data_IF_336601259433
#
_entry.id   IF_336601259433
#
_cell.length_a   1.000
_cell.length_b   1.000
_cell.length_c   1.000
_cell.angle_alpha   90.00
_cell.angle_beta   90.00
_cell.angle_gamma   90.00
#
_symmetry.space_group_name_H-M   'P 1'
#
loop_
_entity.id
_entity.type
_entity.pdbx_description
1 polymer ?
#
# COMPACT_ATOMS: atom_id res chain seq x y z
N UNK A 1 -26.09 -20.64 -11.91
CA UNK A 1 -25.66 -19.23 -12.60
C UNK A 1 -25.51 -18.23 -11.30
N UNK A 2 -25.22 -17.35 -11.84
CA UNK A 2 -24.27 -15.99 -11.12
C UNK A 2 -25.17 -14.90 -10.56
N UNK A 3 -25.62 -14.76 -8.91
CA UNK A 3 -25.90 -13.84 -9.16
C UNK A 3 -25.07 -12.53 -9.32
N UNK A 4 -26.38 -11.34 -9.19
CA UNK A 4 -25.39 -10.21 -9.77
C UNK A 4 -24.61 -9.68 -8.65
N UNK A 5 -25.23 -10.40 -7.31
CA UNK A 5 -24.24 -9.71 -6.36
C UNK A 5 -22.29 -10.58 -6.30
N UNK A 6 -22.88 -11.98 -6.63
CA UNK A 6 -21.58 -12.93 -6.82
C UNK A 6 -20.54 -11.77 -8.51
N UNK A 7 -21.30 -11.61 -8.91
CA UNK A 7 -20.19 -11.17 -10.30
C UNK A 7 -19.73 -10.22 -10.10
N UNK A 8 -20.27 -9.06 -9.05
CA UNK A 8 -19.74 -7.34 -8.47
C UNK A 8 -18.88 -8.10 -7.74
N UNK A 9 -18.83 -9.02 -6.64
CA UNK A 9 -17.89 -9.88 -6.11
C UNK A 9 -16.49 -9.83 -6.81
N UNK A 10 -16.96 -10.88 -7.62
CA UNK A 10 -15.88 -11.62 -8.97
C UNK A 10 -14.86 -10.00 -9.58
N UNK A 11 -15.76 -9.37 -9.73
CA UNK A 11 -15.33 -8.10 -10.19
C UNK A 11 -14.00 -7.62 -9.37
N UNK A 12 -14.86 -7.40 -8.15
CA UNK A 12 -14.01 -6.94 -7.02
C UNK A 12 -12.66 -7.41 -7.30
N UNK A 13 -12.64 -8.56 -7.06
CA UNK A 13 -11.63 -9.62 -6.95
C UNK A 13 -10.24 -9.43 -7.97
N UNK A 14 -10.61 -9.08 -9.30
CA UNK A 14 -9.89 -9.40 -10.45
C UNK A 14 -9.43 -8.11 -10.10
N UNK A 15 -10.32 -6.47 -9.99
CA UNK A 15 -9.65 -5.44 -9.53
C UNK A 15 -8.98 -5.39 -8.56
N UNK A 16 -8.98 -6.05 -7.46
CA UNK A 16 -8.07 -6.25 -6.47
C UNK A 16 -6.33 -6.69 -6.40
N UNK A 17 -6.80 -7.69 -7.42
CA UNK A 17 -5.29 -8.32 -7.87
C UNK A 17 -4.47 -7.85 -8.81
N UNK A 18 -5.24 -7.44 -9.80
CA UNK A 18 -4.79 -6.11 -10.70
C UNK A 18 -4.36 -5.14 -9.96
N UNK A 19 -4.73 -4.48 -9.26
CA UNK A 19 -4.31 -3.31 -8.26
C UNK A 19 -3.08 -3.45 -7.73
N UNK A 20 -3.11 -5.23 -7.02
CA UNK A 20 -2.16 -5.62 -5.81
C UNK A 20 -0.57 -5.58 -6.69
N UNK A 21 -1.33 -6.23 -7.64
CA UNK A 21 0.36 -6.57 -9.00
C UNK A 21 0.91 -5.51 -9.02
N UNK A 22 0.18 -4.63 -9.29
CA UNK A 22 0.52 -3.11 -10.10
C UNK A 22 1.72 -2.42 -8.50
N UNK A 23 1.17 -2.40 -7.75
CA UNK A 23 1.51 -2.23 -6.07
C UNK A 23 3.12 -2.77 -6.16
N UNK A 24 3.38 -4.24 -6.18
CA UNK A 24 4.01 -5.03 -5.86
C UNK A 24 5.52 -4.55 -6.08
N UNK A 25 5.46 -4.72 -7.91
CA UNK A 25 6.92 -4.39 -7.97
C UNK A 25 7.28 -3.37 -7.66
N UNK A 26 6.54 -2.45 -6.94
CA UNK A 26 6.88 -0.96 -6.39
C UNK A 26 7.60 -0.95 -5.35
N UNK A 27 6.76 -1.83 -4.47
CA UNK A 27 7.33 -2.41 -3.10
C UNK A 27 8.66 -3.09 -2.85
N UNK A 28 8.76 -3.92 -3.93
CA UNK A 28 9.46 -4.33 -3.94
C UNK A 28 11.12 -3.83 -4.55
N UNK A 29 10.63 -3.06 -4.96
CA UNK A 29 12.10 -2.00 -5.37
C UNK A 29 12.77 -1.31 -4.76
N UNK A 30 11.49 -0.85 -3.32
CA UNK A 30 11.73 0.28 -2.25
C UNK A 30 12.74 -0.68 -1.21
N UNK A 31 12.67 -2.11 -1.47
CA UNK A 31 12.73 -3.18 -0.78
C UNK A 31 14.07 -2.90 -1.26
N UNK A 32 14.19 -3.52 -2.23
CA UNK A 32 16.08 -3.74 -3.15
C UNK A 32 16.60 -2.47 -2.47
N UNK A 33 16.33 -1.35 -2.72
CA UNK A 33 16.92 -0.26 -3.01
C UNK A 33 17.43 0.36 -1.50
N UNK A 34 16.49 -0.54 -0.87
CA UNK A 34 16.88 -0.04 1.12
C UNK A 34 16.54 1.63 0.97
N UNK A 35 15.68 2.50 0.05
CA UNK A 35 15.27 3.86 0.31
C UNK A 35 14.12 3.98 -0.11
N UNK A 36 13.40 4.64 0.55
CA UNK A 36 12.01 5.38 0.05
C UNK A 36 11.94 6.72 0.26
N UNK A 37 13.24 6.92 -0.50
CA UNK A 37 13.18 8.39 -0.93
C UNK A 37 12.02 9.45 -2.27
N UNK A 38 12.29 8.49 -2.65
CA UNK A 38 11.08 8.68 -3.56
C UNK A 38 9.32 8.66 -3.45
N UNK A 39 9.58 8.40 -2.42
CA UNK A 39 7.89 7.81 -1.57
C UNK A 39 7.76 9.26 -0.70
N UNK A 40 6.23 9.72 -1.37
CA UNK A 40 5.61 10.97 -0.62
C UNK A 40 4.70 10.80 0.91
N UNK A 41 5.39 10.52 1.79
CA UNK A 41 5.04 10.18 3.35
C UNK A 41 3.24 11.22 3.42
N UNK A 42 3.11 11.60 2.86
CA UNK A 42 1.75 12.58 2.97
C UNK A 42 0.63 11.42 2.17
N UNK A 43 1.23 11.49 0.67
CA UNK A 43 0.60 10.30 0.51
C UNK A 43 0.21 8.93 0.14
N UNK A 44 0.89 8.54 1.19
CA UNK A 44 0.87 7.07 1.31
C UNK A 44 -0.02 7.26 2.81
N UNK A 45 0.21 8.68 3.24
CA UNK A 45 -1.05 8.56 4.72
C UNK A 45 -2.31 8.63 4.73
N UNK A 46 -2.64 9.27 3.74
CA UNK A 46 -3.72 9.77 2.73
C UNK A 46 -4.19 8.29 2.10
N UNK A 47 -3.78 7.79 1.46
CA UNK A 47 -3.95 6.11 1.13
C UNK A 47 -4.56 5.25 2.24
N UNK A 48 -3.49 5.38 3.09
CA UNK A 48 -3.79 4.20 4.54
C UNK A 48 -5.25 4.33 4.99
N UNK A 49 -4.90 5.37 4.95
CA UNK A 49 -6.48 6.62 5.73
C UNK A 49 -7.85 6.09 5.00
N UNK A 50 -7.47 6.23 3.80
CA UNK A 50 -8.29 5.78 2.84
C UNK A 50 -9.41 4.37 2.93
N UNK A 51 -7.68 3.06 2.83
CA UNK A 51 -7.95 1.50 2.73
C UNK A 51 -8.58 1.58 4.02
N UNK A 52 -8.20 1.72 5.12
CA UNK A 52 -8.86 1.45 6.67
C UNK A 52 -10.62 1.98 6.45
N UNK A 53 -10.72 3.09 5.91
CA UNK A 53 -12.00 3.57 5.80
C UNK A 53 -13.31 2.53 5.05
N UNK A 54 -12.29 2.60 3.86
CA UNK A 54 -12.84 1.29 3.08
C UNK A 54 -13.03 -0.25 3.06
N UNK A 55 -12.24 -0.34 4.71
CA UNK A 55 -12.29 -1.85 5.18
C UNK A 55 -13.23 -1.52 6.08
N UNK A 56 -13.51 -0.87 6.90
CA UNK A 56 -15.07 -0.67 7.31
C UNK A 56 -16.08 -0.56 6.70
N UNK A 57 -15.65 0.19 5.54
CA UNK A 57 -17.22 -0.03 4.81
C UNK A 57 -17.44 -1.30 3.90
N UNK A 58 -16.43 -1.82 3.80
CA UNK A 58 -15.98 -3.19 3.82
C UNK A 58 -17.17 -4.47 4.22
N UNK A 59 -16.83 -4.20 5.49
CA UNK A 59 -17.30 -5.00 6.59
C UNK A 59 -18.53 -4.46 6.95
N UNK A 60 -18.96 -3.68 6.72
CA UNK A 60 -20.80 -3.68 6.98
C UNK A 60 -21.36 -3.73 6.06
N UNK A 61 -21.16 -4.35 4.63
CA UNK A 61 -21.37 -4.02 3.52
C UNK A 61 -21.47 -5.51 3.18
N UNK A 62 -20.50 -6.86 4.19
CA UNK A 62 -20.17 -7.81 3.85
C UNK A 62 -19.43 -7.97 2.88
N UNK A 63 -19.02 -7.23 2.06
CA UNK A 63 -17.97 -7.43 0.52
C UNK A 63 -16.71 -8.09 0.69
N UNK A 64 -16.76 -9.52 0.59
CA UNK A 64 -15.41 -10.00 1.18
C UNK A 64 -14.27 -9.26 -0.23
N UNK A 65 -14.86 -9.23 -1.31
CA UNK A 65 -13.95 -8.23 -2.47
C UNK A 65 -13.33 -6.98 -1.72
N UNK A 66 -14.04 -6.49 -1.31
CA UNK A 66 -13.37 -5.11 -0.31
C UNK A 66 -12.54 -5.23 0.65
N UNK A 67 -13.00 -6.36 1.56
CA UNK A 67 -12.35 -6.82 2.82
C UNK A 67 -11.24 -7.05 2.18
N UNK A 68 -10.89 -8.38 1.48
CA UNK A 68 -9.60 -9.12 1.01
C UNK A 68 -8.55 -7.72 0.05
N UNK A 69 -8.89 -7.13 -0.68
CA UNK A 69 -8.66 -5.79 -1.16
C UNK A 69 -8.07 -4.84 -0.58
N UNK A 70 -8.88 -4.39 0.79
CA UNK A 70 -8.14 -3.51 1.67
C UNK A 70 -7.34 -3.91 2.82
N UNK A 71 -7.53 -5.37 3.32
CA UNK A 71 -6.36 -6.32 3.48
C UNK A 71 -4.83 -6.15 3.23
N UNK A 72 -4.94 -6.67 2.22
CA UNK A 72 -3.61 -6.50 1.07
C UNK A 72 -3.06 -5.20 0.94
N UNK A 73 -3.73 -4.24 0.69
CA UNK A 73 -3.50 -3.14 0.21
C UNK A 73 -2.46 -2.42 1.79
N UNK A 74 -3.42 -2.51 2.91
CA UNK A 74 -3.31 -2.10 4.10
C UNK A 74 -1.86 -2.44 4.41
N UNK A 75 -1.47 -3.73 4.38
CA UNK A 75 -0.26 -4.45 4.52
C UNK A 75 0.71 -3.69 3.54
N UNK A 76 0.70 -3.73 2.11
CA UNK A 76 1.59 -3.21 1.20
C UNK A 76 1.61 -1.51 1.69
N UNK A 77 0.88 -1.31 1.62
CA UNK A 77 0.97 0.10 1.88
C UNK A 77 1.63 0.46 3.13
N UNK A 78 1.23 -0.08 4.61
CA UNK A 78 1.99 0.09 5.75
C UNK A 78 3.81 -0.44 5.33
N UNK A 79 3.73 -1.76 5.03
CA UNK A 79 5.10 -1.95 4.94
C UNK A 79 6.02 -0.88 4.12
N UNK A 80 5.44 -0.08 2.51
CA UNK A 80 5.82 1.26 2.39
C UNK A 80 6.07 2.18 3.39
N UNK A 81 5.26 2.59 4.04
CA UNK A 81 5.27 3.48 5.18
C UNK A 81 6.32 3.27 5.93
N UNK A 82 6.71 2.17 6.44
CA UNK A 82 7.47 1.11 7.39
C UNK A 82 8.82 1.58 7.06
N UNK A 83 9.01 1.88 5.53
CA UNK A 83 10.53 1.51 5.09
C UNK A 83 10.66 3.10 5.21
N UNK A 84 9.43 3.77 5.04
CA UNK A 84 9.61 5.18 4.15
C UNK A 84 10.38 5.60 5.87
N UNK A 85 9.44 5.73 7.00
CA UNK A 85 9.37 6.09 8.17
C UNK A 85 10.82 5.63 8.67
N UNK A 86 11.76 4.49 8.52
CA UNK A 86 12.81 3.99 8.58
C UNK A 86 13.78 4.89 8.38
N UNK A 87 13.45 5.16 6.46
CA UNK A 87 14.63 5.63 5.96
C UNK A 87 14.70 7.69 6.56
N UNK A 88 13.57 8.12 6.60
CA UNK A 88 13.36 9.38 7.36
C UNK A 88 14.58 9.64 8.45
N UNK A 89 14.52 8.18 9.43
CA UNK A 89 14.89 8.20 10.91
C UNK A 89 16.24 7.63 10.86
N UNK A 90 16.94 6.94 9.59
CA UNK A 90 18.18 7.11 9.07
C UNK A 90 18.69 8.43 8.86
N UNK A 91 18.08 9.24 7.97
CA UNK A 91 18.65 10.45 7.59
C UNK A 91 18.64 11.55 8.97
N UNK A 92 17.58 11.33 9.85
CA UNK A 92 17.85 11.94 11.19
C UNK A 92 18.91 11.53 12.18
N UNK A 93 19.44 10.75 12.17
CA UNK A 93 20.84 9.91 12.74
C UNK A 93 21.81 10.59 12.03
N UNK A 94 21.81 10.78 11.02
CA UNK A 94 23.11 11.04 10.00
C UNK A 94 22.86 12.50 9.24
N UNK A 95 22.66 13.32 9.96
CA UNK A 95 22.34 14.57 8.85
C UNK A 95 23.94 15.52 8.06
N UNK A 96 24.40 14.78 8.30
CA UNK A 96 25.81 15.78 8.27
C UNK A 96 26.37 15.01 6.98
N UNK A 97 26.41 15.58 5.80
CA UNK A 97 27.09 15.39 4.33
C UNK A 97 26.93 13.59 4.13
N UNK A 98 26.20 12.56 5.01
CA UNK A 98 26.60 11.47 4.62
C UNK A 98 24.95 10.97 3.82
N UNK A 99 24.12 12.16 3.29
CA UNK A 99 23.52 11.64 2.75
C UNK A 99 23.87 11.07 1.16
N UNK A 100 23.06 9.80 1.14
CA UNK A 100 23.88 9.14 -0.14
C UNK A 100 22.57 9.80 -1.36
N UNK A 101 22.96 9.82 -2.74
CA UNK A 101 21.83 9.70 -3.62
C UNK A 101 21.36 8.63 -3.32
N UNK A 102 19.58 9.04 -3.85
CA UNK A 102 18.71 8.23 -3.97
C UNK A 102 19.05 7.08 -4.95
N UNK A 103 18.90 6.21 -4.62
CA UNK A 103 18.65 4.98 -6.29
C UNK A 103 17.17 5.30 -6.69
N UNK A 104 17.56 5.68 -7.83
CA UNK A 104 15.95 6.04 -8.38
C UNK A 104 15.50 4.75 -8.98
#
# INVERSE_FOLDING_TARGET
>A
MFTATALIEALGFVAAILTTLSFLPQALRIRRQRSAADVSLVMYLMMLTGQVLWLIYGVLFDSPSLIAANVVGISLVGWVLIMKLTDLRRQRQNPVGLHRPVAA
#
